data_IF_023561710042
#
_entry.id   IF_023561710042
#
_cell.length_a   1.000
_cell.length_b   1.000
_cell.length_c   1.000
_cell.angle_alpha   90.00
_cell.angle_beta   90.00
_cell.angle_gamma   90.00
#
_symmetry.space_group_name_H-M   'P 1'
#
loop_
_entity.id
_entity.type
_entity.pdbx_description
1 polymer ?
#
# COMPACT_ATOMS: atom_id res chain seq x y z
N UNK A 1 9.72 5.22 29.66
CA UNK A 1 8.57 4.78 28.19
C UNK A 1 9.03 3.45 27.92
N UNK A 2 8.45 2.35 27.78
CA UNK A 2 9.21 1.05 26.33
C UNK A 2 8.86 1.83 25.11
N UNK A 3 9.82 1.62 25.02
CA UNK A 3 10.59 1.89 23.36
C UNK A 3 9.64 1.13 22.22
N UNK A 4 8.60 0.98 21.81
CA UNK A 4 7.66 0.49 21.32
C UNK A 4 8.73 -0.07 19.75
N UNK A 5 9.14 -1.05 20.22
CA UNK A 5 9.94 -1.57 19.17
C UNK A 5 9.96 -2.24 17.68
N UNK A 6 8.26 -2.05 17.44
CA UNK A 6 8.11 -1.80 16.24
C UNK A 6 7.29 -0.27 15.18
N UNK A 7 7.71 0.54 16.26
CA UNK A 7 7.07 1.82 15.62
C UNK A 7 8.60 2.14 14.72
N UNK A 8 9.39 2.07 14.86
CA UNK A 8 10.48 2.58 13.28
C UNK A 8 10.02 1.74 12.20
N UNK A 9 9.80 0.59 12.29
CA UNK A 9 9.42 -0.30 11.55
C UNK A 9 7.80 -0.06 10.38
N UNK A 10 6.77 0.23 11.57
CA UNK A 10 5.55 1.17 11.20
C UNK A 10 6.30 2.31 10.14
N UNK A 11 6.49 3.18 10.76
CA UNK A 11 6.52 4.64 10.52
C UNK A 11 7.98 4.90 8.83
N UNK A 12 8.46 3.42 8.70
CA UNK A 12 9.61 3.59 7.36
C UNK A 12 9.08 3.07 6.47
N UNK A 13 8.42 3.92 5.51
CA UNK A 13 7.91 4.53 4.23
C UNK A 13 8.24 2.94 3.24
N UNK A 14 7.29 1.96 2.69
CA UNK A 14 7.73 0.90 1.85
C UNK A 14 8.19 1.35 0.41
N UNK A 15 7.89 2.56 0.44
CA UNK A 15 8.56 2.84 -1.16
C UNK A 15 10.25 3.12 -1.15
N UNK A 16 10.79 2.90 0.54
CA UNK A 16 12.29 2.87 0.34
C UNK A 16 13.15 1.21 0.01
N UNK A 17 12.07 0.22 -0.28
CA UNK A 17 12.15 -0.76 -0.87
C UNK A 17 12.83 -1.08 -2.06
N UNK A 18 11.62 0.53 -3.07
CA UNK A 18 12.06 0.54 -4.28
C UNK A 18 12.86 1.45 -4.50
N UNK A 19 13.45 2.15 -3.84
CA UNK A 19 14.47 3.04 -3.40
C UNK A 19 16.06 1.87 -3.23
N UNK A 20 15.70 1.01 -2.63
CA UNK A 20 17.10 0.30 -1.99
C UNK A 20 16.60 -0.88 -3.38
N UNK A 21 16.04 -1.16 -4.25
CA UNK A 21 16.07 -2.35 -5.30
C UNK A 21 17.01 -1.44 -6.80
N UNK A 22 16.25 0.03 -6.62
CA UNK A 22 16.74 0.87 -7.76
C UNK A 22 18.45 1.17 -7.50
N UNK A 23 18.57 1.13 -6.45
CA UNK A 23 20.19 1.81 -5.90
C UNK A 23 21.20 0.02 -5.71
N UNK A 24 20.25 -0.74 -5.44
CA UNK A 24 21.11 -2.14 -5.59
C UNK A 24 21.55 -2.61 -7.15
N UNK A 25 20.49 -2.45 -8.00
CA UNK A 25 20.56 -2.40 -9.78
C UNK A 25 21.55 -1.62 -10.70
N UNK A 26 22.22 -0.86 -9.84
CA UNK A 26 22.71 0.30 -10.28
C UNK A 26 24.33 -0.25 -11.42
N UNK A 27 24.37 -1.35 -10.88
CA UNK A 27 25.76 -2.02 -11.97
C UNK A 27 25.43 -2.96 -12.53
N UNK A 28 23.54 -3.31 -13.10
CA UNK A 28 23.51 -4.21 -14.06
C UNK A 28 23.52 -3.56 -15.43
N UNK A 29 23.73 -2.43 -15.73
CA UNK A 29 23.62 -1.86 -17.15
C UNK A 29 22.39 -1.85 -17.53
N UNK A 30 22.27 -1.40 -18.68
CA UNK A 30 20.74 -1.31 -19.32
C UNK A 30 20.66 -1.97 -20.54
N UNK A 31 21.19 -3.06 -20.94
CA UNK A 31 21.08 -3.73 -22.19
C UNK A 31 20.26 -4.19 -22.96
N UNK A 32 20.02 -5.21 -23.52
CA UNK A 32 18.69 -6.20 -23.90
C UNK A 32 19.20 -7.18 -23.05
N UNK A 33 20.39 -7.99 -22.72
CA UNK A 33 20.49 -9.13 -21.98
C UNK A 33 19.97 -8.93 -20.33
N UNK A 34 19.49 -7.76 -19.99
CA UNK A 34 18.70 -7.80 -18.73
C UNK A 34 17.15 -7.42 -18.94
N UNK A 35 16.96 -7.65 -19.92
CA UNK A 35 15.23 -7.77 -20.02
C UNK A 35 14.66 -9.12 -19.04
N UNK A 36 15.32 -9.89 -19.10
CA UNK A 36 14.53 -11.32 -18.63
C UNK A 36 15.43 -11.09 -16.71
N UNK A 37 15.90 -11.00 -16.55
CA UNK A 37 16.71 -10.11 -14.96
C UNK A 37 15.37 -9.38 -14.58
N UNK A 38 15.22 -8.01 -15.20
CA UNK A 38 13.94 -7.50 -14.60
C UNK A 38 13.04 -7.63 -14.28
N UNK A 39 12.17 -8.44 -14.91
CA UNK A 39 11.00 -9.27 -14.43
C UNK A 39 11.31 -9.62 -12.83
N UNK A 40 12.34 -10.72 -12.78
CA UNK A 40 12.92 -11.13 -11.52
C UNK A 40 12.66 -10.15 -10.26
N UNK A 41 13.58 -9.01 -10.80
CA UNK A 41 13.61 -7.61 -10.12
C UNK A 41 12.66 -7.76 -9.69
N UNK A 42 11.62 -7.17 -10.09
CA UNK A 42 10.42 -6.21 -10.31
C UNK A 42 9.16 -7.16 -9.49
N UNK A 43 9.52 -8.74 -9.80
CA UNK A 43 8.14 -9.45 -8.84
C UNK A 43 8.98 -9.55 -7.47
N UNK A 44 10.37 -9.38 -7.02
CA UNK A 44 10.88 -9.59 -6.09
C UNK A 44 10.37 -8.41 -5.37
N UNK A 45 10.49 -7.34 -5.68
CA UNK A 45 10.47 -5.67 -5.09
C UNK A 45 8.86 -5.81 -4.72
N UNK A 46 8.09 -6.68 -5.90
CA UNK A 46 6.94 -6.30 -5.57
C UNK A 46 6.03 -6.87 -4.06
N UNK A 47 6.94 -8.66 -3.66
CA UNK A 47 6.37 -9.13 -3.09
C UNK A 47 7.01 -8.88 -1.66
N UNK A 48 8.35 -8.11 -1.62
CA UNK A 48 9.08 -7.62 -0.50
C UNK A 48 7.69 -6.01 0.05
N UNK A 49 7.19 -5.16 -1.04
CA UNK A 49 6.81 -4.38 -0.85
C UNK A 49 5.02 -4.84 -0.23
N UNK A 50 4.83 -5.68 -0.73
CA UNK A 50 3.43 -6.23 -0.10
C UNK A 50 3.59 -7.04 1.17
N UNK A 51 4.69 -7.51 1.15
CA UNK A 51 4.91 -7.96 2.54
C UNK A 51 5.49 -7.59 3.58
N UNK A 52 6.14 -6.32 3.47
CA UNK A 52 6.49 -5.34 4.26
C UNK A 52 5.16 -4.44 4.82
N UNK A 53 3.45 -4.37 3.99
CA UNK A 53 2.82 -4.04 4.22
C UNK A 53 2.24 -4.56 5.07
N UNK A 54 1.55 -6.25 4.69
CA UNK A 54 1.14 -7.19 5.39
C UNK A 54 1.51 -7.24 6.62
N UNK A 55 3.29 -7.63 6.96
CA UNK A 55 3.68 -7.19 8.47
C UNK A 55 3.07 -6.09 8.80
N UNK A 56 3.13 -4.64 8.55
CA UNK A 56 2.94 -3.29 9.39
C UNK A 56 2.14 -3.38 9.74
N UNK A 57 0.84 -4.10 8.69
CA UNK A 57 -0.34 -4.43 9.69
C UNK A 57 -0.41 -4.40 10.50
N UNK A 58 0.24 -5.98 10.85
CA UNK A 58 0.06 -7.02 12.17
C UNK A 58 0.49 -6.30 13.16
N UNK A 59 1.95 -5.36 13.01
CA UNK A 59 2.23 -4.68 14.10
C UNK A 59 1.18 -4.13 14.32
N UNK A 60 0.72 -2.69 13.14
CA UNK A 60 0.02 -2.09 14.22
C UNK A 60 -1.32 -2.95 15.20
N UNK A 61 -1.96 -3.88 14.45
CA UNK A 61 -2.85 -4.68 15.04
C UNK A 61 -2.39 -4.67 16.63
N UNK A 62 -0.81 -5.74 16.66
CA UNK A 62 -0.34 -5.98 18.24
C UNK A 62 -0.61 -4.62 19.06
N UNK A 63 0.00 -3.51 18.46
CA UNK A 63 0.28 -2.37 19.24
C UNK A 63 -0.84 -2.22 19.91
N UNK A 64 -2.36 -1.90 18.84
CA UNK A 64 -3.63 -1.47 19.63
C UNK A 64 -3.64 -2.30 20.14
N UNK A 65 -3.79 -3.65 20.42
CA UNK A 65 -4.14 -4.55 21.05
C UNK A 65 -3.31 -4.53 22.08
N UNK A 66 -2.00 -4.33 22.62
CA UNK A 66 -1.23 -4.50 23.66
C UNK A 66 -1.89 -3.22 24.75
N UNK A 67 -2.30 -2.01 24.13
CA UNK A 67 -3.07 -1.11 24.79
C UNK A 67 -4.83 -1.00 24.90
N UNK A 68 -4.92 -1.58 24.30
CA UNK A 68 -6.53 -1.37 24.24
C UNK A 68 -6.93 -3.31 24.46
N UNK A 69 -7.39 -3.49 25.49
CA UNK A 69 -8.21 -4.94 25.92
C UNK A 69 -9.20 -5.24 25.56
N UNK A 70 -10.54 -4.18 24.72
CA UNK A 70 -11.59 -4.44 24.24
C UNK A 70 -11.01 -4.98 22.79
N UNK A 71 -10.10 -3.92 22.44
CA UNK A 71 -9.50 -4.42 20.87
C UNK A 71 -9.11 -5.43 20.53
N UNK A 72 -7.77 -6.25 21.54
CA UNK A 72 -7.43 -7.36 21.70
C UNK A 72 -8.32 -8.10 21.70
N UNK A 73 -9.46 -8.11 22.71
CA UNK A 73 -10.37 -9.27 22.51
C UNK A 73 -11.53 -9.47 21.38
N UNK A 74 -11.51 -8.74 20.93
CA UNK A 74 -11.88 -8.96 19.44
C UNK A 74 -11.11 -9.50 18.57
N UNK A 75 -9.95 -8.92 18.30
CA UNK A 75 -8.89 -9.84 17.49
C UNK A 75 -8.76 -10.52 17.65
N UNK A 76 -9.08 -11.60 19.01
CA UNK A 76 -9.07 -12.78 19.41
C UNK A 76 -9.96 -13.74 19.01
N UNK A 77 -11.43 -13.09 18.98
CA UNK A 77 -12.28 -13.70 18.65
C UNK A 77 -12.64 -13.66 16.93
N UNK A 78 -11.97 -13.13 16.83
CA UNK A 78 -11.94 -13.07 14.79
C UNK A 78 -10.44 -12.59 14.55
N UNK A 79 -9.73 -13.36 14.30
CA UNK A 79 -8.45 -13.84 13.86
C UNK A 79 -8.42 -12.92 12.45
N UNK A 80 -7.34 -11.68 12.19
CA UNK A 80 -7.08 -11.68 11.16
C UNK A 80 -6.11 -12.20 10.62
N UNK A 81 -6.80 -12.80 8.87
CA UNK A 81 -5.81 -13.46 8.27
C UNK A 81 -4.57 -12.92 8.00
N UNK A 82 -3.71 -13.22 6.47
CA UNK A 82 -2.42 -12.38 6.68
C UNK A 82 -2.36 -10.98 6.44
N UNK A 83 -3.44 -10.48 6.26
CA UNK A 83 -3.85 -8.69 5.90
C UNK A 83 -3.34 -8.60 4.53
N UNK A 84 -3.63 -9.28 3.31
CA UNK A 84 -3.16 -9.02 2.04
C UNK A 84 -4.39 -9.02 1.57
N UNK A 85 -5.79 -9.28 1.83
CA UNK A 85 -6.86 -9.32 0.86
C UNK A 85 -7.16 -7.98 1.32
N UNK A 86 -8.29 -7.02 0.34
CA UNK A 86 -8.76 -6.09 0.90
C UNK A 86 -9.91 -5.59 2.27
N UNK A 87 -10.42 -6.71 2.33
CA UNK A 87 -11.18 -6.69 3.87
C UNK A 87 -10.56 -6.83 4.88
N UNK A 88 -9.27 -7.22 4.78
CA UNK A 88 -8.77 -7.03 6.54
C UNK A 88 -7.80 -5.75 6.54
N UNK A 89 -7.63 -5.37 4.98
CA UNK A 89 -7.16 -4.34 5.28
C UNK A 89 -8.07 -3.13 5.71
N UNK A 90 -8.89 -3.38 5.42
CA UNK A 90 -9.98 -2.06 5.46
C UNK A 90 -10.93 -2.11 6.48
N UNK A 91 -10.71 -3.47 7.14
CA UNK A 91 -11.43 -3.57 8.77
C UNK A 91 -9.92 -2.95 9.78
N UNK A 92 -8.88 -3.21 9.31
CA UNK A 92 -7.80 -2.60 10.51
C UNK A 92 -7.83 -0.72 10.29
N UNK A 93 -8.21 -0.36 8.69
CA UNK A 93 -8.31 0.87 8.99
C UNK A 93 -9.13 1.69 9.75
N UNK A 94 -10.16 0.66 9.79
CA UNK A 94 -11.92 1.30 10.56
C UNK A 94 -11.44 0.96 12.15
N UNK A 95 -10.34 -0.26 12.41
CA UNK A 95 -9.93 -0.73 14.20
C UNK A 95 -9.27 0.42 14.05
N UNK A 96 -8.68 1.02 13.40
CA UNK A 96 -7.65 2.27 13.99
C UNK A 96 -8.56 3.32 14.29
N UNK A 97 -9.46 3.80 13.52
CA UNK A 97 -9.99 5.20 13.30
C UNK A 97 -11.46 4.85 14.98
N UNK A 98 -11.58 3.49 15.26
CA UNK A 98 -12.71 3.40 16.30
C UNK A 98 -11.67 2.98 17.74
N UNK A 99 -10.36 2.53 17.57
CA UNK A 99 -9.11 2.74 18.91
C UNK A 99 -8.99 4.10 19.18
N UNK A 100 -8.30 4.74 18.18
CA UNK A 100 -8.25 6.43 18.11
C UNK A 100 -9.50 7.02 18.49
N UNK A 101 -10.48 7.12 18.14
CA UNK A 101 -11.66 7.89 19.12
C UNK A 101 -12.54 7.39 20.65
N UNK A 102 -11.69 5.89 20.83
CA UNK A 102 -11.61 5.53 22.10
C UNK A 102 -11.39 6.52 23.33
N UNK A 103 -9.48 6.35 22.55
CA UNK A 103 -8.87 7.44 23.41
C UNK A 103 -9.10 8.70 23.25
N UNK A 104 -9.53 9.60 22.55
CA UNK A 104 -10.42 10.74 22.25
C UNK A 104 -11.14 11.05 20.96
N UNK A 105 -12.75 11.87 20.93
CA UNK A 105 -13.32 11.91 19.61
C UNK A 105 -12.59 12.85 18.96
N UNK A 106 -11.97 13.93 19.45
CA UNK A 106 -11.56 15.20 18.39
C UNK A 106 -10.48 14.59 17.95
N UNK A 107 -9.22 13.46 18.39
CA UNK A 107 -8.51 13.33 17.23
C UNK A 107 -9.02 12.76 15.85
N UNK A 108 -10.30 12.08 15.95
CA UNK A 108 -10.81 11.55 14.04
C UNK A 108 -11.86 12.61 14.14
N UNK A 109 -11.48 13.81 13.49
CA UNK A 109 -12.15 14.98 13.01
C UNK A 109 -12.33 15.25 11.73
N UNK A 110 -12.49 15.83 10.80
CA UNK A 110 -12.81 16.39 9.35
C UNK A 110 -11.67 17.06 8.72
N UNK A 111 -10.56 17.17 9.72
CA UNK A 111 -9.50 17.67 8.57
C UNK A 111 -8.33 16.32 8.51
N UNK A 112 -8.31 15.62 8.96
CA UNK A 112 -7.09 14.78 8.82
C UNK A 112 -6.63 14.56 7.25
N UNK A 113 -8.33 14.47 6.77
CA UNK A 113 -8.10 14.02 5.28
C UNK A 113 -8.97 15.22 4.19
N UNK A 114 -8.11 16.22 4.68
CA UNK A 114 -8.99 17.54 4.35
C UNK A 114 -8.53 17.39 2.40
N UNK A 115 -9.37 18.08 1.56
CA UNK A 115 -8.82 18.04 0.50
C UNK A 115 -7.13 18.68 -0.11
N UNK A 116 -7.06 19.35 0.46
CA UNK A 116 -5.33 19.56 0.24
C UNK A 116 -4.16 19.10 0.46
N UNK A 117 -4.43 18.23 1.53
CA UNK A 117 -3.94 16.95 1.88
C UNK A 117 -3.63 16.06 0.87
N UNK A 118 -4.76 15.53 0.06
CA UNK A 118 -5.39 14.43 -0.36
C UNK A 118 -4.72 14.64 -1.95
N UNK A 119 -4.99 16.03 -2.41
CA UNK A 119 -4.08 16.38 -3.85
C UNK A 119 -2.56 16.54 -3.65
N UNK A 120 -2.39 17.01 -2.37
CA UNK A 120 -0.71 17.33 -1.97
C UNK A 120 -0.18 15.67 -2.19
N UNK A 121 -0.77 14.70 -1.44
CA UNK A 121 -0.69 13.35 -1.43
C UNK A 121 -0.61 12.66 -2.56
N UNK A 122 -1.71 12.73 -3.78
CA UNK A 122 -1.27 12.04 -5.07
C UNK A 122 -0.47 12.70 -5.69
N UNK A 123 -0.46 13.60 -5.64
CA UNK A 123 0.84 14.22 -6.74
C UNK A 123 2.12 13.64 -6.53
N UNK A 124 2.66 13.50 -4.89
CA UNK A 124 3.61 13.42 -3.85
C UNK A 124 4.17 11.99 -4.29
N UNK A 125 2.75 11.35 -4.01
CA UNK A 125 3.11 9.93 -4.35
C UNK A 125 3.68 9.44 -5.81
N UNK A 126 3.27 10.36 -6.49
CA UNK A 126 3.47 10.19 -8.31
C UNK A 126 4.55 10.49 -8.66
N UNK A 127 4.96 11.64 -8.05
CA UNK A 127 6.42 12.16 -8.78
C UNK A 127 7.41 11.38 -7.66
N UNK A 128 7.20 11.04 -6.38
CA UNK A 128 8.01 10.05 -5.67
C UNK A 128 8.53 8.89 -6.74
N UNK A 129 7.61 8.28 -6.86
CA UNK A 129 7.49 6.94 -7.85
C UNK A 129 8.34 7.08 -9.05
N UNK A 130 8.19 8.50 -10.05
CA UNK A 130 8.71 8.74 -10.94
C UNK A 130 10.47 9.20 -10.45
N UNK A 131 10.62 9.88 -9.59
CA UNK A 131 11.74 10.91 -9.04
C UNK A 131 12.63 9.22 -9.01
N UNK A 132 12.20 8.55 -8.08
CA UNK A 132 13.22 6.85 -7.74
C UNK A 132 13.60 5.99 -9.33
N UNK A 133 12.39 6.61 -9.95
CA UNK A 133 12.89 5.02 -11.22
C UNK A 133 13.12 6.01 -12.30
N UNK A 134 13.00 7.23 -12.50
CA UNK A 134 13.71 7.97 -13.90
C UNK A 134 15.11 7.49 -14.16
N UNK A 135 15.54 7.52 -15.17
CA UNK A 135 17.31 7.16 -15.27
C UNK A 135 17.78 5.19 -14.76
N UNK A 136 16.59 5.10 -13.62
CA UNK A 136 17.36 3.76 -12.83
C UNK A 136 16.86 2.51 -14.16
N UNK A 137 17.70 1.65 -14.08
CA UNK A 137 17.59 0.59 -14.40
C UNK A 137 15.95 -0.18 -14.69
N UNK A 138 14.71 0.01 -13.67
CA UNK A 138 13.81 -0.25 -14.04
C UNK A 138 13.06 0.68 -14.68
N UNK A 139 13.59 1.61 -14.57
CA UNK A 139 12.85 3.30 -15.85
C UNK A 139 13.35 2.57 -17.14
N UNK A 140 14.47 2.12 -17.83
CA UNK A 140 15.31 1.93 -18.92
C UNK A 140 14.24 0.50 -19.72
N UNK A 141 14.79 -0.12 -18.80
CA UNK A 141 13.99 -1.52 -19.74
C UNK A 141 12.55 -2.08 -19.84
N UNK A 142 11.40 -0.91 -18.57
CA UNK A 142 10.50 -0.76 -18.97
C UNK A 142 9.88 0.62 -19.17
N UNK A 143 10.19 0.98 -20.37
CA UNK A 143 10.26 2.56 -20.70
C UNK A 143 9.00 2.75 -21.29
N UNK A 144 8.46 1.99 -22.21
CA UNK A 144 7.22 2.00 -22.56
C UNK A 144 6.04 1.95 -21.46
N UNK A 145 6.36 1.46 -20.35
CA UNK A 145 5.39 1.12 -19.51
C UNK A 145 5.55 2.62 -17.96
N UNK A 146 6.79 2.67 -18.40
CA UNK A 146 6.89 4.44 -17.57
C UNK A 146 6.49 4.91 -18.13
N UNK A 147 7.01 5.32 -19.26
CA UNK A 147 5.89 6.79 -19.98
C UNK A 147 4.76 6.52 -20.20
N UNK A 148 3.75 5.60 -20.18
CA UNK A 148 2.69 5.54 -20.09
C UNK A 148 2.36 5.93 -18.62
N UNK A 149 2.81 5.24 -17.82
CA UNK A 149 2.64 5.57 -16.12
C UNK A 149 2.84 7.52 -16.12
N UNK A 150 3.78 8.05 -16.36
CA UNK A 150 4.42 9.47 -16.58
C UNK A 150 2.96 10.36 -17.08
N UNK A 151 2.83 9.94 -18.38
CA UNK A 151 1.91 10.52 -19.25
C UNK A 151 -0.04 10.52 -18.87
N UNK A 152 -0.12 8.96 -18.28
CA UNK A 152 -1.62 8.94 -18.41
C UNK A 152 -2.08 9.60 -17.11
N UNK A 153 -3.29 9.94 -16.88
CA UNK A 153 -4.11 10.42 -15.72
C UNK A 153 -4.17 9.59 -14.68
N UNK A 154 -3.73 10.05 -13.49
CA UNK A 154 -3.46 9.08 -12.03
C UNK A 154 -4.57 8.43 -11.67
N UNK A 155 -4.67 7.05 -11.41
CA UNK A 155 -5.32 6.13 -11.25
C UNK A 155 -5.91 6.85 -9.55
N UNK A 156 -5.29 7.27 -9.02
CA UNK A 156 -5.34 7.81 -7.82
C UNK A 156 -5.98 8.87 -7.83
N UNK A 157 -6.93 9.04 -7.37
CA UNK A 157 -8.06 10.84 -7.54
C UNK A 157 -8.72 10.98 -6.48
N UNK A 158 -8.52 12.11 -5.65
CA UNK A 158 -9.02 12.38 -4.40
C UNK A 158 -9.79 12.19 -3.77
N UNK A 159 -10.98 11.72 -4.56
CA UNK A 159 -12.10 11.59 -4.42
C UNK A 159 -11.92 10.03 -4.29
N UNK A 160 -11.42 9.57 -4.57
CA UNK A 160 -11.05 7.70 -4.33
C UNK A 160 -10.68 6.84 -2.56
N UNK A 161 -10.30 7.36 -2.06
CA UNK A 161 -9.86 6.81 -0.82
C UNK A 161 -9.98 8.08 0.56
N UNK A 162 -10.40 7.87 1.58
CA UNK A 162 -10.25 8.52 2.55
C UNK A 162 -11.17 9.66 2.37
N UNK A 163 -12.43 9.06 2.27
CA UNK A 163 -13.75 9.97 1.96
C UNK A 163 -14.38 10.13 3.15
N UNK A 164 -14.75 11.05 4.06
CA UNK A 164 -15.91 10.87 5.22
C UNK A 164 -17.10 10.81 5.18
N UNK A 165 -17.87 9.92 5.87
CA UNK A 165 -19.13 9.41 6.22
C UNK A 165 -19.71 11.03 6.68
N UNK A 166 -21.03 10.47 6.94
CA UNK A 166 -22.10 11.29 7.79
C UNK A 166 -22.13 11.52 9.22
N UNK A 167 -21.05 10.21 9.62
CA UNK A 167 -20.82 10.20 11.48
C UNK A 167 -19.26 10.83 11.53
N UNK A 168 -18.22 11.32 10.63
CA UNK A 168 -17.26 11.65 10.81
C UNK A 168 -16.14 10.54 10.67
N UNK A 169 -16.68 9.62 10.38
CA UNK A 169 -15.25 8.34 9.94
C UNK A 169 -15.24 8.51 9.03
N UNK A 170 -13.75 7.73 8.17
CA UNK A 170 -13.56 8.00 6.76
C UNK A 170 -13.60 7.07 6.41
N UNK A 171 -13.37 6.62 4.73
CA UNK A 171 -13.67 5.25 4.16
C UNK A 171 -12.26 4.99 3.78
N UNK A 172 -11.43 4.13 3.40
CA UNK A 172 -10.16 3.19 2.86
C UNK A 172 -10.07 3.60 1.50
N UNK A 173 -10.77 2.72 0.89
CA UNK A 173 -10.67 2.66 -0.80
C UNK A 173 -11.71 2.67 -1.36
N UNK A 174 -12.22 3.53 -2.42
CA UNK A 174 -13.96 3.43 -2.78
C UNK A 174 -13.36 2.84 -4.46
N UNK A 175 -14.45 2.79 -4.74
CA UNK A 175 -14.72 2.50 -6.39
C UNK A 175 -13.80 1.47 -6.99
N UNK A 176 -13.53 2.21 -7.65
CA UNK A 176 -12.49 1.83 -9.24
C UNK A 176 -10.89 1.73 -8.46
N UNK A 177 -10.37 2.40 -6.78
CA UNK A 177 -9.21 1.99 -6.50
C UNK A 177 -9.72 0.69 -5.70
N UNK A 178 -10.81 0.69 -5.13
CA UNK A 178 -10.75 -0.99 -4.32
C UNK A 178 -10.63 -1.46 -5.61
N UNK A 179 -11.69 -2.06 -6.55
CA UNK A 179 -12.02 -2.93 -7.80
C UNK A 179 -10.63 -3.01 -8.31
N UNK A 180 -9.66 -1.70 -8.66
CA UNK A 180 -8.23 -2.09 -9.66
C UNK A 180 -7.12 -2.65 -7.78
N UNK A 181 -7.26 -2.75 -6.64
CA UNK A 181 -6.42 -3.10 -6.36
C UNK A 181 -7.46 -4.39 -5.42
N UNK A 182 -7.93 -5.12 -5.64
CA UNK A 182 -8.51 -6.42 -5.69
C UNK A 182 -8.42 -7.48 -6.71
N UNK A 183 -8.66 -6.81 -7.93
CA UNK A 183 -8.33 -7.10 -9.74
C UNK A 183 -7.23 -7.42 -10.34
N UNK A 184 -6.22 -6.28 -9.42
CA UNK A 184 -4.88 -6.25 -9.75
C UNK A 184 -3.98 -6.38 -9.13
N UNK A 185 -3.61 -5.86 -7.90
CA UNK A 185 -3.05 -5.27 -7.49
C UNK A 185 -2.67 -7.17 -6.39
N UNK A 186 -4.00 -7.37 -5.79
CA UNK A 186 -3.91 -8.16 -5.09
C UNK A 186 -3.47 -10.01 -5.39
N UNK A 187 -4.35 -9.80 -7.20
CA UNK A 187 -3.64 -10.87 -8.12
C UNK A 187 -2.60 -10.81 -8.67
N UNK A 188 -2.30 -9.99 -9.04
CA UNK A 188 -0.40 -10.17 -9.27
C UNK A 188 0.35 -10.70 -7.80
N UNK A 189 0.16 -10.22 -6.65
CA UNK A 189 0.67 -10.29 -5.22
C UNK A 189 0.90 -11.82 -5.55
N UNK A 190 -0.24 -12.18 -5.71
CA UNK A 190 -0.92 -14.21 -5.16
C UNK A 190 -0.25 -14.58 -6.59
N UNK A 191 -0.40 -14.22 -7.77
CA UNK A 191 0.61 -14.83 -9.00
C UNK A 191 2.11 -14.52 -8.57
N UNK A 192 2.52 -14.09 -8.21
CA UNK A 192 4.15 -13.34 -8.01
C UNK A 192 4.50 -15.07 -6.60
N UNK A 193 3.74 -14.66 -5.81
CA UNK A 193 4.14 -15.98 -4.62
C UNK A 193 3.63 -16.98 -5.13
N UNK A 194 2.38 -17.63 -5.62
CA UNK A 194 2.79 -18.71 -6.33
C UNK A 194 3.25 -19.09 -7.78
N UNK A 195 4.49 -18.29 -8.45
CA UNK A 195 5.15 -18.71 -9.19
C UNK A 195 5.65 -20.01 -9.44
N UNK A 196 5.72 -20.64 -8.64
CA UNK A 196 5.73 -22.03 -8.32
C UNK A 196 5.36 -22.93 -9.96
N UNK A 197 6.26 -23.98 -10.65
CA UNK A 197 5.80 -24.30 -12.17
C UNK A 197 3.87 -24.41 -12.51
N UNK A 198 3.28 -25.09 -11.21
CA UNK A 198 2.16 -25.44 -11.19
C UNK A 198 1.27 -24.57 -11.89
N UNK A 199 1.22 -23.23 -11.65
CA UNK A 199 0.83 -22.16 -12.33
C UNK A 199 0.73 -21.21 -13.48
N UNK A 200 1.87 -21.89 -14.17
CA UNK A 200 1.95 -21.48 -15.06
C UNK A 200 0.69 -21.93 -16.82
N UNK A 201 -0.20 -22.55 -16.24
CA UNK A 201 -0.99 -22.74 -17.44
C UNK A 201 -2.52 -21.24 -16.91
N UNK A 202 -1.88 -20.86 -16.00
CA UNK A 202 -3.26 -19.60 -15.71
C UNK A 202 -2.58 -18.11 -16.81
N UNK A 203 -2.43 -18.63 -17.82
CA UNK A 203 -2.48 -17.56 -19.11
C UNK A 203 -3.79 -16.61 -19.28
N UNK A 204 -4.13 -15.43 -19.31
CA UNK A 204 -4.95 -14.83 -20.15
C UNK A 204 -5.91 -15.47 -20.85
N UNK A 205 -7.14 -16.13 -20.05
CA UNK A 205 -8.11 -16.20 -21.53
C UNK A 205 -8.16 -15.48 -22.35
N UNK A 206 -8.56 -15.55 -23.68
CA UNK A 206 -9.00 -14.67 -24.52
C UNK A 206 -9.94 -13.88 -24.22
N UNK A 207 -10.92 -14.62 -23.47
CA UNK A 207 -12.13 -13.41 -22.76
C UNK A 207 -11.25 -12.17 -21.99
N UNK A 208 -10.35 -12.76 -20.63
CA UNK A 208 -9.69 -11.64 -19.99
C UNK A 208 -8.90 -10.45 -20.74
N UNK A 209 -8.41 -10.97 -22.10
CA UNK A 209 -8.04 -9.79 -22.97
C UNK A 209 -9.11 -8.65 -23.40
N UNK A 210 -9.87 -9.68 -23.93
CA UNK A 210 -11.11 -8.44 -24.07
C UNK A 210 -11.64 -7.48 -22.88
N UNK A 211 -11.61 -7.94 -21.64
CA UNK A 211 -11.82 -7.44 -20.54
C UNK A 211 -11.08 -5.89 -20.07
N UNK A 212 -10.24 -6.25 -21.42
CA UNK A 212 -8.93 -4.57 -21.03
C UNK A 212 -8.78 -4.74 -19.75
N UNK A 213 -8.34 -5.84 -18.38
CA UNK A 213 -7.91 -5.31 -17.57
C UNK A 213 -6.41 -5.45 -17.59
N UNK A 214 -6.08 -6.15 -18.67
CA UNK A 214 -4.64 -5.88 -19.13
C UNK A 214 -3.65 -4.84 -19.50
N UNK A 215 -4.54 -3.94 -20.24
CA UNK A 215 -4.32 -2.65 -20.44
C UNK A 215 -4.12 -1.78 -19.12
N UNK A 216 -4.63 -2.10 -18.27
CA UNK A 216 -4.69 -1.48 -16.72
C UNK A 216 -3.22 -1.98 -16.18
N UNK A 217 -2.50 -3.06 -16.45
CA UNK A 217 -1.71 -3.54 -15.41
C UNK A 217 0.19 -2.72 -15.57
N UNK A 218 -0.09 -1.72 -14.98
CA UNK A 218 0.68 -1.26 -14.98
C UNK A 218 1.91 -1.29 -13.47
N UNK A 219 3.36 -1.55 -13.75
CA UNK A 219 3.74 -2.00 -12.15
C UNK A 219 3.78 -0.78 -11.47
N UNK A 220 3.98 0.21 -11.93
CA UNK A 220 4.31 1.55 -10.99
C UNK A 220 3.03 2.44 -10.95
N UNK A 221 1.94 2.00 -11.81
CA UNK A 221 0.68 2.00 -10.67
C UNK A 221 0.75 1.26 -9.70
N UNK A 222 0.85 -0.55 -9.85
CA UNK A 222 0.41 -0.85 -8.77
C UNK A 222 1.07 -1.02 -7.61
N UNK A 223 2.51 -0.19 -7.74
CA UNK A 223 3.11 0.21 -6.98
C UNK A 223 3.01 1.47 -6.39
N UNK A 224 2.34 2.67 -7.00
CA UNK A 224 1.48 3.86 -6.59
C UNK A 224 0.83 3.79 -5.24
N UNK A 225 -0.22 2.63 -5.95
CA UNK A 225 -1.51 2.31 -5.08
C UNK A 225 -1.20 1.56 -4.03
N UNK A 226 0.37 0.56 -3.61
CA UNK A 226 0.47 0.05 -2.10
C UNK A 226 1.15 1.15 -1.41
N UNK A 227 1.87 2.22 -2.03
CA UNK A 227 2.70 3.22 -1.47
C UNK A 227 1.37 4.10 -0.69
N UNK A 228 0.37 4.39 -1.42
CA UNK A 228 -0.84 5.40 -0.88
C UNK A 228 -1.16 4.62 0.46
N UNK A 229 -1.32 3.14 -0.13
CA UNK A 229 -2.14 2.43 1.37
C UNK A 229 -1.22 2.74 2.51
N UNK A 230 0.03 2.43 2.09
CA UNK A 230 1.02 2.78 3.70
C UNK A 230 0.69 4.09 4.01
N UNK A 231 0.82 5.14 3.37
CA UNK A 231 0.63 6.73 3.71
C UNK A 231 -0.38 6.84 4.46
N UNK A 232 -1.98 6.60 4.20
CA UNK A 232 -2.81 5.94 4.63
C UNK A 232 -2.57 5.68 6.37
N UNK A 233 -2.20 4.39 6.38
CA UNK A 233 -1.95 3.54 7.20
C UNK A 233 -1.04 4.21 8.52
N UNK A 234 0.35 5.09 8.00
CA UNK A 234 1.03 5.41 8.57
C UNK A 234 0.99 6.94 8.87
N UNK A 235 -0.06 7.77 8.33
CA UNK A 235 -0.52 8.74 8.82
C UNK A 235 -2.04 8.59 10.34
N UNK A 236 -2.71 7.66 10.00
CA UNK A 236 -3.30 7.38 11.55
C UNK A 236 -2.62 6.80 12.62
N UNK A 237 -1.50 5.97 12.32
CA UNK A 237 -0.60 5.44 13.36
C UNK A 237 0.07 6.42 14.11
N UNK A 238 0.69 7.63 13.27
CA UNK A 238 0.96 9.21 13.76
C UNK A 238 0.06 9.43 14.58
N UNK A 239 -1.47 9.68 14.60
CA UNK A 239 -2.51 10.27 15.21
C UNK A 239 -2.45 9.51 16.37
N UNK A 240 -2.86 8.11 16.40
CA UNK A 240 -2.35 6.85 17.45
C UNK A 240 -1.48 7.29 18.63
N UNK A 241 0.04 7.48 18.33
CA UNK A 241 0.59 7.41 19.01
C UNK A 241 0.95 8.83 19.67
N UNK A 242 0.45 10.11 18.58
CA UNK A 242 0.47 11.18 19.21
C UNK A 242 -1.23 11.55 20.36
N UNK A 243 -1.81 10.49 19.99
CA UNK A 243 -3.06 10.51 21.10
C UNK A 243 -2.68 9.74 22.86
N UNK A 244 -1.93 8.50 22.17
CA UNK A 244 -1.87 7.55 23.43
C UNK A 244 -0.66 8.20 24.28
N UNK A 245 0.55 9.85 23.89
CA UNK A 245 1.32 10.02 24.75
C UNK A 245 0.50 11.06 25.70
N UNK A 246 -0.66 11.55 24.93
CA UNK A 246 -1.26 12.57 25.89
C UNK A 246 -2.16 11.76 27.06
N UNK A 247 -2.34 11.13 26.56
CA UNK A 247 -3.06 10.03 28.22
C UNK A 247 -2.01 10.05 28.91
N UNK A 248 -1.72 10.49 30.08
CA UNK A 248 -0.81 9.89 31.31
C UNK A 248 -2.21 9.23 32.00
N UNK A 249 -1.40 7.46 32.06
CA UNK A 249 -2.06 7.15 33.01
C UNK A 249 -1.68 7.37 34.21
#
# INVERSE_FOLDING_TARGET
MRTNQHQQFIQTPILDILRDTVTSCRAIGDGIEVHPLCECIMQTTFLNMTGASEQKLKCICWEMATNDYEYRYELLKSPIGECSNYKDKQKIFKDMQDVISRIGPDYINGTIFEKSYKEHLVNNIKQQIIAVTDRSFLGVVKEKDFQHYKIAPNIIKKGLFANYDKKGKFSFLENDLQFFYERVVYRWRNRYAHNLKSYQENLPSLLGLKDGIYERENFFTMLSILVLMDELYMKLYNIYIKSSKEVKW
#
